data_IF_877031007636
#
_entry.id   IF_877031007636
#
_cell.length_a   1.000
_cell.length_b   1.000
_cell.length_c   1.000
_cell.angle_alpha   90.00
_cell.angle_beta   90.00
_cell.angle_gamma   90.00
#
_symmetry.space_group_name_H-M   'P 1'
#
loop_
_entity.id
_entity.type
_entity.pdbx_description
1 polymer ?
#
# COMPACT_ATOMS: atom_id res chain seq x y z
N UNK A 1 -12.45 -8.32 -28.66
CA UNK A 1 -11.55 -9.17 -29.08
C UNK A 1 -10.41 -9.00 -28.08
N UNK A 2 -9.84 -7.67 -27.12
CA UNK A 2 -8.74 -8.20 -26.40
C UNK A 2 -9.26 -9.38 -25.38
N UNK A 3 -9.99 -9.05 -24.88
CA UNK A 3 -10.39 -10.41 -24.10
C UNK A 3 -10.54 -11.68 -24.07
N UNK A 4 -10.96 -12.13 -25.52
CA UNK A 4 -10.73 -13.17 -26.53
C UNK A 4 -8.87 -13.47 -26.77
N UNK A 5 -8.16 -12.77 -26.80
CA UNK A 5 -6.30 -12.39 -26.77
C UNK A 5 -6.03 -13.19 -25.64
N UNK A 6 -6.61 -13.22 -24.66
CA UNK A 6 -6.65 -13.22 -23.22
C UNK A 6 -6.72 -14.58 -23.24
N UNK A 7 -7.70 -15.34 -23.45
CA UNK A 7 -8.02 -16.63 -23.53
C UNK A 7 -6.69 -17.25 -24.05
N UNK A 8 -6.46 -17.19 -25.15
CA UNK A 8 -5.56 -17.84 -25.85
C UNK A 8 -3.80 -17.23 -25.26
N UNK A 9 -3.50 -16.39 -24.58
CA UNK A 9 -2.38 -16.02 -24.35
C UNK A 9 -2.29 -16.02 -22.67
N UNK A 10 -2.96 -16.28 -21.54
CA UNK A 10 -3.08 -16.25 -20.62
C UNK A 10 -2.78 -17.66 -20.32
N UNK A 11 -2.10 -17.94 -19.01
CA UNK A 11 -2.03 -19.16 -18.27
C UNK A 11 -3.13 -19.65 -17.16
N UNK A 12 -3.63 -20.90 -17.62
CA UNK A 12 -5.20 -21.40 -17.49
C UNK A 12 -5.86 -21.01 -15.98
N UNK A 13 -4.80 -20.67 -14.75
CA UNK A 13 -4.77 -20.49 -13.35
C UNK A 13 -4.79 -18.30 -13.50
N UNK A 14 -4.80 -17.50 -14.47
CA UNK A 14 -4.72 -16.19 -14.72
C UNK A 14 -6.30 -15.97 -14.96
N UNK A 15 -6.59 -14.79 -13.78
CA UNK A 15 -7.74 -14.00 -14.02
C UNK A 15 -7.86 -13.23 -15.44
N UNK A 16 -9.20 -14.40 -15.73
CA UNK A 16 -10.11 -13.35 -17.07
C UNK A 16 -10.17 -12.08 -16.94
N UNK A 17 -10.63 -11.20 -17.75
CA UNK A 17 -10.88 -9.65 -17.40
C UNK A 17 -12.55 -9.92 -17.89
N UNK A 18 -12.92 -10.66 -18.80
CA UNK A 18 -14.42 -11.07 -19.03
C UNK A 18 -15.37 -12.06 -18.44
N UNK A 19 -14.21 -12.16 -16.87
CA UNK A 19 -15.27 -12.90 -16.34
C UNK A 19 -15.23 -11.53 -14.47
N UNK A 20 -14.79 -10.49 -14.75
CA UNK A 20 -14.91 -9.79 -14.11
C UNK A 20 -16.53 -9.04 -13.12
N UNK A 21 -16.19 -9.05 -12.42
CA UNK A 21 -17.65 -8.33 -11.65
C UNK A 21 -17.27 -7.21 -10.97
N UNK A 22 -18.74 -6.19 -11.18
CA UNK A 22 -18.80 -4.63 -10.59
C UNK A 22 -20.17 -4.32 -9.82
N UNK A 23 -20.03 -4.00 -8.91
CA UNK A 23 -21.30 -3.82 -7.92
C UNK A 23 -22.16 -2.90 -8.32
N UNK A 24 -22.31 -1.74 -9.50
CA UNK A 24 -23.14 -1.70 -10.39
C UNK A 24 -23.05 -1.70 -11.81
N UNK A 25 -24.14 -2.27 -12.32
CA UNK A 25 -23.72 -2.36 -13.52
C UNK A 25 -23.33 -1.44 -14.78
N UNK A 26 -22.39 -1.69 -15.47
CA UNK A 26 -21.85 -0.63 -16.58
C UNK A 26 -21.60 -1.20 -17.64
N UNK A 27 -21.93 -0.70 -19.17
CA UNK A 27 -22.07 -1.17 -20.51
C UNK A 27 -20.20 -1.21 -20.60
N UNK A 28 -19.17 -2.73 -20.72
CA UNK A 28 -18.22 -3.09 -21.74
C UNK A 28 -18.05 -1.35 -22.43
N UNK A 29 -16.33 -1.36 -22.04
CA UNK A 29 -15.68 -0.81 -22.81
C UNK A 29 -15.54 -1.01 -23.89
N UNK A 30 -15.69 -0.54 -25.07
CA UNK A 30 -15.00 -1.05 -26.66
C UNK A 30 -13.65 -1.58 -26.96
N UNK A 31 -12.55 -0.56 -26.34
CA UNK A 31 -11.51 -0.67 -25.80
C UNK A 31 -10.71 -0.84 -25.37
N UNK A 32 -11.01 -1.10 -23.72
CA UNK A 32 -9.96 -1.22 -22.47
C UNK A 32 -11.15 -2.38 -21.78
N UNK A 33 -10.08 -3.90 -21.59
CA UNK A 33 -10.77 -4.61 -20.63
C UNK A 33 -11.08 -3.41 -19.21
N UNK A 34 -11.67 -4.34 -18.49
CA UNK A 34 -12.33 -4.54 -17.02
C UNK A 34 -11.04 -3.72 -16.20
N UNK A 35 -10.23 -4.33 -16.19
CA UNK A 35 -8.79 -3.84 -15.53
C UNK A 35 -8.16 -3.03 -16.13
N UNK A 36 -8.34 -2.83 -17.35
CA UNK A 36 -7.21 -1.42 -17.80
C UNK A 36 -8.35 -0.23 -17.23
N UNK A 37 -9.94 -0.07 -17.15
CA UNK A 37 -10.41 0.44 -16.63
C UNK A 37 -10.33 0.66 -15.03
N UNK A 38 -10.56 -0.05 -14.22
CA UNK A 38 -9.97 -0.09 -12.93
C UNK A 38 -8.82 0.82 -12.55
N UNK A 39 -7.63 0.93 -13.80
CA UNK A 39 -6.26 1.31 -13.21
C UNK A 39 -6.20 2.37 -13.41
N UNK A 40 -7.01 3.00 -14.73
CA UNK A 40 -7.41 4.21 -15.63
C UNK A 40 -8.13 5.07 -14.32
N UNK A 41 -9.05 4.35 -13.75
CA UNK A 41 -9.78 4.74 -12.16
C UNK A 41 -8.86 5.17 -11.15
N UNK A 42 -8.09 4.24 -10.98
CA UNK A 42 -7.53 4.39 -10.12
C UNK A 42 -6.54 5.55 -9.45
N UNK A 43 -5.43 5.60 -10.95
CA UNK A 43 -4.79 6.90 -10.95
C UNK A 43 -5.04 8.09 -11.04
N UNK A 44 -6.77 8.24 -11.94
CA UNK A 44 -7.41 9.55 -11.82
C UNK A 44 -7.82 9.90 -10.33
N UNK A 45 -7.83 9.10 -9.40
CA UNK A 45 -8.48 9.51 -8.16
C UNK A 45 -7.69 10.73 -7.46
N UNK A 46 -8.15 11.46 -6.66
CA UNK A 46 -7.78 12.41 -5.99
C UNK A 46 -6.38 11.44 -4.69
N UNK A 47 -7.68 10.24 -4.33
CA UNK A 47 -6.33 9.62 -2.99
C UNK A 47 -5.21 8.93 -3.80
N UNK A 48 -5.18 8.84 -4.79
CA UNK A 48 -3.61 8.59 -5.75
C UNK A 48 -2.85 9.26 -6.07
N UNK A 49 -3.56 10.90 -6.45
CA UNK A 49 -2.63 11.89 -6.43
C UNK A 49 -2.03 12.00 -4.76
N UNK A 50 -2.50 11.93 -3.85
CA UNK A 50 -1.94 12.46 -2.30
C UNK A 50 -0.73 10.97 -2.34
N UNK A 51 -0.24 10.58 -2.44
CA UNK A 51 0.37 9.42 -2.28
C UNK A 51 1.88 9.88 -2.50
N UNK A 52 1.75 10.96 -3.43
CA UNK A 52 2.99 12.16 -3.39
C UNK A 52 3.08 13.22 -2.55
N UNK A 53 2.51 13.22 -1.59
CA UNK A 53 2.63 14.20 -0.39
C UNK A 53 2.57 13.09 0.85
N UNK A 54 2.63 12.11 0.83
CA UNK A 54 2.62 10.84 1.86
C UNK A 54 3.94 10.40 2.15
N UNK A 55 4.75 10.38 3.51
CA UNK A 55 5.85 9.59 3.87
C UNK A 55 5.51 8.20 3.75
N UNK A 56 6.69 7.33 3.26
CA UNK A 56 6.37 6.33 3.16
C UNK A 56 7.02 5.39 4.81
N UNK A 57 8.36 5.63 4.77
CA UNK A 57 9.47 5.10 6.41
C UNK A 57 9.43 6.20 7.44
N UNK A 58 10.35 7.14 6.54
CA UNK A 58 11.12 8.78 7.36
C UNK A 58 9.50 9.58 7.24
N UNK A 59 9.49 9.80 8.54
CA UNK A 59 8.50 11.09 8.85
C UNK A 59 9.20 12.41 8.52
N UNK A 60 9.08 13.44 8.03
CA UNK A 60 9.28 14.48 7.65
C UNK A 60 11.25 14.64 7.03
N UNK A 61 11.55 14.12 6.34
CA UNK A 61 12.86 14.14 6.71
C UNK A 61 13.74 14.86 5.93
N UNK A 62 14.93 15.20 6.38
CA UNK A 62 15.28 16.51 5.48
C UNK A 62 16.14 16.50 4.60
N UNK A 63 16.10 15.92 3.47
CA UNK A 63 16.33 16.05 2.12
C UNK A 63 15.93 14.92 0.96
N UNK A 64 16.10 15.17 -0.17
CA UNK A 64 15.89 15.38 -1.53
C UNK A 64 15.42 13.88 -1.97
N UNK A 65 15.65 12.98 -1.59
CA UNK A 65 15.88 11.64 -2.01
C UNK A 65 14.87 10.77 -1.50
N UNK A 66 14.36 10.88 -0.29
CA UNK A 66 13.29 9.83 0.38
C UNK A 66 12.12 9.35 -0.75
N UNK A 67 11.97 7.95 -0.57
CA UNK A 67 10.86 7.40 -1.31
C UNK A 67 9.61 7.61 -0.23
N UNK A 68 8.59 8.14 -1.37
CA UNK A 68 7.20 8.75 -0.84
C UNK A 68 6.30 7.63 -1.19
N UNK A 69 5.24 7.36 -0.98
CA UNK A 69 4.71 6.14 -1.23
C UNK A 69 3.72 6.41 -3.04
N UNK A 70 3.97 7.24 -3.34
CA UNK A 70 3.84 7.04 -4.90
C UNK A 70 4.98 6.37 -5.44
N UNK A 71 6.54 6.80 -4.82
CA UNK A 71 7.16 6.10 -5.65
C UNK A 71 7.53 4.60 -5.35
N UNK A 72 7.03 4.09 -3.94
CA UNK A 72 6.58 2.89 -3.33
C UNK A 72 5.96 2.19 -4.22
N UNK A 73 4.65 2.48 -4.66
CA UNK A 73 3.79 1.97 -5.83
C UNK A 73 3.96 2.16 -6.99
N UNK A 74 5.14 3.12 -7.39
CA UNK A 74 5.18 2.78 -9.11
C UNK A 74 6.77 1.17 -8.80
N UNK A 75 7.39 1.36 -7.52
CA UNK A 75 8.26 0.01 -7.36
C UNK A 75 7.09 -1.32 -7.39
N UNK A 76 6.45 -0.80 -6.37
CA UNK A 76 5.65 -2.41 -6.36
C UNK A 76 4.75 -2.85 -7.46
N UNK A 77 4.26 -1.62 -8.45
CA UNK A 77 4.02 -2.17 -9.64
C UNK A 77 4.53 -2.57 -10.54
N UNK A 78 5.92 -2.10 -10.59
CA UNK A 78 7.17 -2.91 -11.67
C UNK A 78 7.34 -4.30 -11.49
N UNK A 79 7.52 -4.59 -9.76
CA UNK A 79 7.89 -5.90 -9.69
C UNK A 79 6.31 -6.68 -10.00
N UNK A 80 5.19 -6.01 -9.38
CA UNK A 80 4.37 -6.84 -9.84
C UNK A 80 3.86 -7.54 -11.27
N UNK A 81 4.28 -6.26 -12.26
CA UNK A 81 3.82 -6.42 -13.65
C UNK A 81 4.83 -7.22 -14.04
N UNK A 82 6.09 -7.40 -13.69
CA UNK A 82 7.33 -8.66 -13.64
C UNK A 82 7.16 -9.92 -13.70
N UNK A 83 6.75 -9.95 -12.28
CA UNK A 83 6.31 -11.43 -11.94
C UNK A 83 5.03 -12.10 -12.96
N UNK A 84 4.13 -11.32 -13.06
CA UNK A 84 3.06 -11.45 -13.62
C UNK A 84 3.05 -11.96 -15.57
N UNK A 85 4.17 -10.92 -16.06
CA UNK A 85 4.32 -11.45 -17.03
C UNK A 85 5.01 -12.77 -17.36
N UNK A 86 5.96 -13.07 -16.39
CA UNK A 86 6.22 -14.08 -16.08
C UNK A 86 5.99 -15.25 -15.92
N UNK A 87 5.00 -15.26 -15.31
CA UNK A 87 4.25 -16.31 -15.10
C UNK A 87 2.83 -16.31 -16.11
N UNK A 88 2.86 -15.66 -16.87
CA UNK A 88 1.36 -15.56 -18.08
C UNK A 88 0.04 -15.18 -17.03
N UNK A 89 0.31 -14.34 -15.77
CA UNK A 89 -1.02 -14.16 -15.20
C UNK A 89 -1.24 -12.78 -15.84
N UNK A 90 -2.50 -12.22 -15.28
CA UNK A 90 -3.31 -11.08 -15.61
C UNK A 90 -2.33 -9.71 -15.30
N UNK A 91 -1.35 -8.61 -16.07
CA UNK A 91 -0.96 -7.95 -15.61
C UNK A 91 -1.47 -6.30 -15.52
N UNK A 92 -2.91 -6.30 -16.44
CA UNK A 92 -3.68 -5.50 -15.98
C UNK A 92 -4.14 -5.11 -14.75
N UNK A 93 -4.38 -6.87 -14.23
CA UNK A 93 -5.27 -7.24 -12.90
C UNK A 93 -4.15 -6.52 -11.60
N UNK A 94 -2.87 -7.45 -12.16
CA UNK A 94 -1.76 -7.02 -10.78
C UNK A 94 -1.57 -5.49 -11.14
N UNK A 95 -1.46 -4.83 -12.43
CA UNK A 95 -1.12 -3.21 -11.90
C UNK A 95 -1.88 -2.62 -11.29
N UNK A 96 -3.07 -3.09 -11.66
CA UNK A 96 -4.54 -2.24 -11.27
C UNK A 96 -4.74 -2.48 -9.44
N UNK A 97 -4.39 -3.65 -8.96
CA UNK A 97 -4.36 -3.76 -7.95
C UNK A 97 -3.03 -3.42 -6.77
N UNK A 98 -1.96 -3.11 -7.42
CA UNK A 98 -0.37 -2.35 -7.11
C UNK A 98 -1.41 -1.07 -6.89
N UNK A 99 -1.59 -0.43 -8.17
CA UNK A 99 -1.96 0.95 -7.98
C UNK A 99 -2.82 1.44 -6.58
N UNK A 100 -3.44 0.75 -6.34
CA UNK A 100 -4.96 0.86 -5.33
C UNK A 100 -4.24 0.61 -4.01
N UNK A 101 -3.43 -0.48 -3.73
CA UNK A 101 -2.91 -0.88 -2.26
C UNK A 101 -2.68 -0.21 -1.28
N UNK A 102 -2.07 1.28 -2.13
CA UNK A 102 -1.65 1.94 -0.77
C UNK A 102 -1.85 3.23 -0.48
N UNK A 103 -3.47 3.18 -1.02
CA UNK A 103 -4.37 4.83 -0.82
C UNK A 103 -4.68 4.94 0.17
N UNK A 104 -5.02 4.00 1.00
CA UNK A 104 -5.21 4.30 2.15
C UNK A 104 -4.81 4.46 3.60
N UNK A 105 -3.12 4.58 3.11
CA UNK A 105 -2.41 4.72 4.73
C UNK A 105 -2.93 6.36 5.20
N UNK A 106 -2.69 5.82 6.47
CA UNK A 106 -3.00 7.56 6.95
C UNK A 106 -1.57 8.26 6.64
N UNK A 107 -1.93 9.59 7.25
CA UNK A 107 -0.19 10.74 7.75
C UNK A 107 0.34 10.00 8.65
N UNK A 108 1.38 9.91 7.90
CA UNK A 108 3.18 10.02 8.68
C UNK A 108 2.72 7.94 8.75
N UNK A 109 2.59 7.15 8.17
CA UNK A 109 2.44 5.91 7.50
C UNK A 109 2.04 4.83 8.46
N UNK A 110 2.88 4.31 9.07
CA UNK A 110 2.89 3.03 10.38
C UNK A 110 2.08 3.97 11.46
N UNK A 111 2.89 4.97 12.25
CA UNK A 111 2.99 5.80 13.08
C UNK A 111 1.57 6.46 13.49
N UNK A 112 0.82 6.71 12.23
CA UNK A 112 -0.27 7.63 11.99
C UNK A 112 -1.54 6.21 12.30
N UNK A 113 -1.15 4.96 11.03
CA UNK A 113 -2.26 3.86 11.33
C UNK A 113 -2.45 3.40 12.87
N UNK A 114 -1.22 3.66 13.58
CA UNK A 114 -1.20 2.56 15.35
C UNK A 114 -2.07 3.82 16.36
N UNK A 115 -2.26 5.31 15.55
CA UNK A 115 -2.99 6.46 16.25
C UNK A 115 -4.49 6.56 16.06
N UNK A 116 -4.66 5.65 14.78
CA UNK A 116 -5.86 5.93 14.23
C UNK A 116 -6.54 4.52 14.76
N UNK A 117 -6.02 3.39 15.24
CA UNK A 117 -6.45 1.80 15.87
C UNK A 117 -6.91 2.26 16.72
N UNK A 118 -7.00 3.42 17.78
CA UNK A 118 -7.62 3.65 19.36
C UNK A 118 -8.75 4.08 18.48
N UNK A 119 -9.38 4.09 17.27
CA UNK A 119 -10.54 5.06 17.08
C UNK A 119 -11.72 3.61 16.28
N UNK A 120 -10.83 2.91 15.53
CA UNK A 120 -11.26 1.63 15.08
C UNK A 120 -11.66 0.68 15.77
N UNK A 121 -12.68 -0.16 15.49
CA UNK A 121 -12.78 -1.34 16.41
C UNK A 121 -12.10 -2.89 15.21
N UNK A 122 -11.56 -3.39 15.92
CA UNK A 122 -10.33 -3.83 15.46
C UNK A 122 -9.09 -3.60 14.93
N UNK A 123 -8.82 -2.30 15.55
CA UNK A 123 -7.32 -1.88 14.87
C UNK A 123 -7.65 -1.13 12.94
N UNK A 124 -6.51 0.05 12.87
CA UNK A 124 -6.67 0.29 11.69
C UNK A 124 -6.02 -0.50 10.22
N UNK A 125 -6.83 -0.54 9.44
CA UNK A 125 -5.88 -1.32 8.03
C UNK A 125 -6.33 -0.29 6.99
N UNK A 126 -4.89 -0.04 6.35
CA UNK A 126 -4.60 1.27 4.90
C UNK A 126 -5.53 0.01 3.96
N UNK A 127 -5.60 -1.25 4.06
CA UNK A 127 -5.91 -1.75 3.09
C UNK A 127 -7.54 -2.02 2.84
N UNK A 128 -8.42 -1.87 4.06
CA UNK A 128 -9.38 -1.59 4.54
C UNK A 128 -9.57 -0.84 3.87
N UNK A 129 -9.41 0.32 4.19
CA UNK A 129 -9.69 2.23 4.42
C UNK A 129 -8.92 2.17 2.23
N UNK A 130 -8.40 1.98 1.61
CA UNK A 130 -7.70 1.73 0.50
C UNK A 130 -9.29 1.33 -0.63
N UNK A 131 -9.99 -0.06 0.38
CA UNK A 131 -11.14 -0.20 -0.34
C UNK A 131 -11.98 0.70 -0.59
N UNK A 132 -12.40 1.10 0.93
CA UNK A 132 -13.63 2.27 1.54
C UNK A 132 -13.30 3.73 0.67
N UNK A 133 -12.08 3.89 0.48
CA UNK A 133 -12.14 5.44 -0.39
C UNK A 133 -12.88 5.14 -1.52
N UNK A 134 -12.57 3.66 -2.52
CA UNK A 134 -12.75 3.51 -3.79
C UNK A 134 -14.50 2.71 -4.03
N UNK A 135 -15.00 2.60 -2.61
CA UNK A 135 -16.59 2.40 -2.36
C UNK A 135 -17.53 3.36 -1.94
N UNK A 136 -17.21 4.03 -0.97
CA UNK A 136 -17.75 4.70 -0.75
C UNK A 136 -17.36 6.38 -0.74
N UNK A 137 -16.10 6.28 -0.55
CA UNK A 137 -15.65 8.14 -0.36
C UNK A 137 -15.41 8.79 -1.89
N UNK A 138 -14.47 8.33 -2.78
CA UNK A 138 -14.59 8.25 -3.84
C UNK A 138 -15.06 7.39 -4.81
N UNK A 139 -16.26 6.60 -5.09
CA UNK A 139 -16.79 5.75 -5.53
C UNK A 139 -16.43 5.55 -7.07
N UNK A 140 -15.54 4.28 -7.29
CA UNK A 140 -15.10 4.36 -8.75
C UNK A 140 -15.31 3.13 -9.12
N UNK A 141 -16.58 2.44 -8.94
CA UNK A 141 -17.43 1.13 -9.03
C UNK A 141 -16.16 0.07 -9.77
N UNK A 142 -14.96 -0.47 -8.71
CA UNK A 142 -13.82 -1.00 -9.50
C UNK A 142 -14.44 -2.51 -9.18
N UNK A 143 -13.76 -3.45 -9.89
CA UNK A 143 -13.95 -5.05 -9.82
C UNK A 143 -13.85 -5.41 -8.51
N UNK A 144 -14.57 -6.61 -8.52
CA UNK A 144 -14.42 -7.12 -7.11
C UNK A 144 -13.00 -7.94 -6.95
N UNK A 145 -12.55 -8.20 -8.02
CA UNK A 145 -10.61 -8.69 -8.36
C UNK A 145 -9.98 -7.95 -7.56
N UNK A 146 -10.07 -6.61 -8.11
CA UNK A 146 -9.40 -5.51 -7.61
C UNK A 146 -9.42 -5.31 -6.48
N UNK A 147 -10.70 -5.09 -5.99
CA UNK A 147 -10.87 -4.76 -4.58
C UNK A 147 -10.67 -6.05 -3.55
N UNK A 148 -11.08 -6.89 -4.03
CA UNK A 148 -10.42 -8.33 -3.04
C UNK A 148 -8.84 -8.13 -3.44
N UNK A 149 -8.18 -8.03 -4.08
CA UNK A 149 -6.63 -8.01 -4.28
C UNK A 149 -6.40 -6.70 -3.21
N UNK A 150 -6.80 -5.60 -3.49
CA UNK A 150 -6.43 -4.62 -2.40
C UNK A 150 -6.29 -4.55 -0.62
N UNK A 151 -7.81 -5.10 -0.45
CA UNK A 151 -8.24 -5.57 0.49
C UNK A 151 -7.51 -6.87 1.23
N UNK A 152 -6.89 -7.98 0.64
CA UNK A 152 -6.45 -8.95 0.96
C UNK A 152 -4.86 -9.26 0.57
N UNK A 153 -4.08 -8.27 0.13
CA UNK A 153 -2.71 -8.25 0.08
C UNK A 153 -2.25 -8.30 1.37
N UNK A 154 -2.44 -7.69 2.35
CA UNK A 154 -1.37 -7.56 3.73
C UNK A 154 -0.97 -9.08 4.20
N UNK A 155 -0.07 -9.02 4.35
CA UNK A 155 0.83 -11.15 4.67
C UNK A 155 -0.33 -11.05 6.17
N UNK A 156 -0.43 -10.01 6.62
CA UNK A 156 -1.46 -10.29 7.94
C UNK A 156 -2.93 -10.44 8.22
N UNK A 157 -3.45 -10.90 6.73
CA UNK A 157 -4.72 -11.63 6.04
C UNK A 157 -4.16 -12.74 5.77
N UNK A 158 -4.85 -13.61 7.15
CA UNK A 158 -4.97 -15.19 6.87
C UNK A 158 -5.59 -15.75 5.52
N UNK A 159 -7.08 -15.19 5.24
CA UNK A 159 -7.07 -15.37 4.17
C UNK A 159 -6.44 -14.39 2.56
N UNK A 160 -5.93 -15.00 2.05
CA UNK A 160 -4.95 -14.27 0.48
C UNK A 160 -5.91 -13.62 0.19
N UNK A 161 -5.20 -12.63 -1.18
CA UNK A 161 -6.57 -12.68 -2.10
C UNK A 161 -6.81 -14.39 -2.88
N UNK A 162 -8.27 -13.98 -3.43
CA UNK A 162 -8.41 -15.12 -4.28
C UNK A 162 -7.63 -15.56 -5.33
N UNK A 163 -7.30 -13.98 -6.19
CA UNK A 163 -6.67 -14.42 -7.40
C UNK A 163 -5.57 -14.51 -7.46
N UNK A 164 -4.63 -15.00 -8.32
CA UNK A 164 -2.93 -15.23 -8.60
C UNK A 164 -2.70 -13.84 -8.42
N UNK A 165 -2.94 -13.03 -9.17
CA UNK A 165 -2.52 -11.63 -9.61
C UNK A 165 -2.66 -11.24 -7.86
N UNK A 166 -3.66 -11.28 -7.15
CA UNK A 166 -3.92 -10.84 -6.11
C UNK A 166 -2.66 -11.20 -4.90
N UNK A 167 -1.64 -12.20 -5.29
CA UNK A 167 -0.94 -13.18 -4.75
C UNK A 167 0.55 -12.42 -4.93
N UNK A 168 0.55 -11.79 -6.33
CA UNK A 168 1.92 -11.25 -6.55
C UNK A 168 1.70 -9.71 -5.84
N UNK A 169 0.85 -9.08 -5.70
CA UNK A 169 0.82 -8.31 -5.09
C UNK A 169 1.20 -8.15 -3.69
N UNK A 170 1.35 -9.14 -2.50
CA UNK A 170 1.65 -9.49 -1.27
C UNK A 170 3.46 -9.49 -1.23
N UNK A 171 3.58 -10.35 -2.47
CA UNK A 171 5.05 -10.92 -2.51
C UNK A 171 5.95 -8.76 -3.03
N UNK A 172 5.32 -8.23 -4.00
CA UNK A 172 5.84 -7.07 -4.77
C UNK A 172 5.42 -6.13 -3.90
N UNK A 173 4.85 -5.96 -2.77
CA UNK A 173 4.55 -5.39 -2.03
C UNK A 173 6.15 -5.37 -0.84
N UNK A 174 6.29 -6.62 -0.42
CA UNK A 174 7.27 -6.85 0.53
C UNK A 174 8.69 -6.97 -0.12
N UNK A 175 8.84 -6.61 -1.41
CA UNK A 175 10.04 -6.82 -2.45
C UNK A 175 10.48 -5.35 -2.36
N UNK A 176 9.86 -4.72 -2.86
CA UNK A 176 9.75 -3.00 -2.82
C UNK A 176 9.87 -2.26 -1.62
N UNK A 177 9.40 -2.47 -0.60
CA UNK A 177 10.01 -2.06 0.64
C UNK A 177 10.97 -2.47 1.61
N UNK A 178 10.85 -3.93 1.37
CA UNK A 178 12.29 -4.16 1.62
C UNK A 178 13.63 -3.90 0.92
N UNK A 179 14.22 -3.66 -0.58
CA UNK A 179 14.79 -3.32 -1.05
C UNK A 179 15.12 -1.96 -1.03
N UNK A 180 13.96 -0.83 -1.05
CA UNK A 180 14.33 0.36 -0.95
C UNK A 180 14.20 1.19 0.34
N UNK A 181 14.05 0.52 1.70
CA UNK A 181 13.94 1.14 3.22
C UNK A 181 15.42 0.62 3.34
N UNK A 182 15.63 -0.28 3.06
CA UNK A 182 17.36 -0.73 3.82
C UNK A 182 17.94 0.15 2.86
N UNK A 183 18.36 0.86 1.88
CA UNK A 183 19.11 1.89 0.87
C UNK A 183 18.93 3.55 1.65
N UNK A 184 17.78 3.67 1.67
CA UNK A 184 17.40 4.63 2.57
C UNK A 184 17.96 4.81 4.41
N UNK A 185 17.69 3.33 5.06
CA UNK A 185 18.22 3.82 5.84
C UNK A 185 19.63 3.76 6.25
N UNK A 186 20.13 3.23 5.08
CA UNK A 186 21.75 3.27 5.34
C UNK A 186 22.00 4.72 4.78
N UNK A 187 21.66 5.33 3.92
CA UNK A 187 21.29 6.94 3.67
C UNK A 187 21.09 8.01 5.11
N UNK A 188 20.41 7.50 5.59
CA UNK A 188 19.88 8.68 7.33
C UNK A 188 21.04 7.55 7.80
N UNK A 189 22.02 7.20 8.01
CA UNK A 189 22.61 6.87 9.01
C UNK A 189 22.24 6.10 10.03
N UNK A 190 20.75 5.29 9.65
CA UNK A 190 20.60 4.37 10.74
C UNK A 190 20.93 2.75 10.40
N UNK A 191 21.17 2.54 9.47
CA UNK A 191 21.87 1.42 9.53
C UNK A 191 23.55 1.58 9.06
N UNK A 192 24.66 0.31 9.36
CA UNK A 192 25.47 0.05 8.38
C UNK A 192 25.39 -1.14 7.52
N UNK A 193 25.90 -1.11 6.74
CA UNK A 193 25.85 -2.35 5.50
C UNK A 193 26.39 -3.70 6.70
N UNK A 194 27.01 -3.39 7.30
CA UNK A 194 27.88 -4.35 8.20
C UNK A 194 26.22 -4.83 9.26
N UNK A 195 25.87 -4.35 9.43
CA UNK A 195 24.42 -4.70 10.25
C UNK A 195 23.14 -5.54 10.04
N UNK A 196 23.31 -5.58 9.10
CA UNK A 196 22.34 -6.51 8.04
C UNK A 196 22.36 -7.84 8.34
N UNK A 197 21.90 -8.58 8.16
CA UNK A 197 21.38 -10.42 8.75
C UNK A 197 22.22 -11.14 7.43
N UNK A 198 22.84 -11.79 7.88
CA UNK A 198 23.67 -12.46 7.01
C UNK A 198 23.67 -13.33 6.11
N UNK A 199 22.09 -14.18 6.71
CA UNK A 199 21.49 -15.09 5.79
C UNK A 199 20.71 -14.24 4.66
N UNK A 200 20.33 -13.19 4.39
CA UNK A 200 19.83 -11.75 3.95
C UNK A 200 21.38 -11.39 2.84
N UNK A 201 22.35 -11.35 3.08
CA UNK A 201 23.50 -11.21 2.32
C UNK A 201 23.42 -12.62 1.42
N UNK A 202 23.49 -13.56 2.02
CA UNK A 202 23.66 -14.85 1.14
C UNK A 202 22.56 -15.33 0.32
N UNK A 203 21.55 -15.06 0.67
CA UNK A 203 19.98 -15.27 0.09
C UNK A 203 20.49 -14.71 -1.23
N UNK A 204 20.26 -13.33 -1.12
CA UNK A 204 19.56 -12.06 -1.87
C UNK A 204 20.84 -11.22 -2.46
N UNK A 205 22.06 -11.51 -2.19
CA UNK A 205 23.33 -10.62 -2.19
C UNK A 205 22.77 -9.35 -1.52
N UNK A 206 23.55 -8.09 -2.26
CA UNK A 206 23.75 -6.88 -1.89
C UNK A 206 22.65 -6.27 -1.85
N UNK A 207 22.33 -5.47 -0.87
CA UNK A 207 20.86 -4.70 -1.02
C UNK A 207 20.82 -3.90 -2.37
N UNK A 208 19.47 -3.59 -2.20
CA UNK A 208 19.10 -2.90 -3.74
C UNK A 208 18.63 -3.46 -4.82
N UNK A 209 18.91 -3.82 -5.93
CA UNK A 209 19.20 -4.40 -7.37
C UNK A 209 19.09 -5.31 -6.98
N UNK A 210 20.26 -6.24 -6.45
CA UNK A 210 20.76 -7.87 -6.38
C UNK A 210 19.26 -8.53 -5.46
N UNK A 211 18.94 -7.20 -4.43
CA UNK A 211 17.60 -8.09 -3.86
C UNK A 211 16.49 -8.12 -4.19
N UNK A 212 16.52 -7.43 -5.49
CA UNK A 212 14.95 -6.94 -5.95
C UNK A 212 15.13 -8.87 -6.88
N UNK A 213 16.02 -8.77 -7.76
CA UNK A 213 16.01 -9.72 -8.88
C UNK A 213 16.54 -10.66 -8.10
N UNK A 214 16.74 -11.33 -6.93
CA UNK A 214 16.82 -12.70 -5.91
C UNK A 214 15.44 -12.86 -5.66
N UNK A 215 15.27 -11.61 -5.36
CA UNK A 215 13.88 -12.25 -4.58
C UNK A 215 12.42 -12.61 -6.08
N UNK A 216 12.44 -11.69 -6.86
CA UNK A 216 11.51 -11.93 -7.83
C UNK A 216 11.82 -13.24 -8.76
N UNK A 217 13.27 -13.36 -8.64
CA UNK A 217 13.27 -15.08 -9.10
C UNK A 217 12.76 -16.18 -8.50
N UNK A 218 12.96 -15.76 -7.16
CA UNK A 218 12.56 -16.47 -6.10
C UNK A 218 11.22 -17.41 -5.82
N UNK A 219 10.45 -15.93 -5.96
CA UNK A 219 8.96 -15.92 -6.51
C UNK A 219 8.49 -16.79 -7.83
N UNK A 220 9.40 -16.18 -9.04
CA UNK A 220 8.53 -16.50 -10.20
C UNK A 220 9.06 -18.18 -10.38
N UNK A 221 10.45 -18.57 -10.09
CA UNK A 221 10.85 -20.08 -9.83
C UNK A 221 10.02 -21.12 -9.45
N UNK A 222 9.78 -20.75 -7.83
CA UNK A 222 9.20 -21.47 -7.44
C UNK A 222 7.30 -21.45 -7.66
N UNK A 223 6.84 -20.29 -8.21
CA UNK A 223 5.45 -20.51 -8.71
C UNK A 223 5.54 -21.27 -9.95
N UNK A 224 6.24 -21.12 -11.08
CA UNK A 224 6.69 -22.31 -12.18
C UNK A 224 6.36 -23.39 -11.70
N UNK A 225 7.18 -23.68 -10.51
CA UNK A 225 7.09 -25.27 -10.57
C UNK A 225 6.02 -26.27 -9.43
N UNK A 226 5.76 -25.20 -8.88
CA UNK A 226 4.30 -25.49 -7.75
C UNK A 226 3.15 -25.70 -8.58
N UNK A 227 2.48 -24.43 -9.67
CA UNK A 227 1.77 -23.72 -10.02
C UNK A 227 0.68 -22.66 -9.40
N UNK A 228 1.08 -22.54 -7.86
CA UNK A 228 0.75 -21.45 -6.44
C UNK A 228 1.72 -20.73 -6.87
N UNK A 229 1.32 -19.14 -6.94
CA UNK A 229 1.78 -17.74 -6.51
C UNK A 229 2.66 -17.97 -5.02
N UNK A 230 3.82 -18.26 -4.74
CA UNK A 230 5.04 -18.60 -3.45
C UNK A 230 6.41 -18.68 -4.04
N UNK A 231 6.77 -18.91 -2.94
CA UNK A 231 8.33 -18.76 -2.78
C UNK A 231 8.81 -19.68 -1.77
N UNK A 232 10.01 -20.27 -2.47
CA UNK A 232 10.76 -21.57 -1.52
C UNK A 232 10.58 -21.39 -0.09
N UNK A 233 10.32 -22.18 0.75
CA UNK A 233 10.20 -22.27 2.12
C UNK A 233 11.54 -21.54 3.16
N UNK A 234 12.99 -22.09 2.91
CA UNK A 234 13.79 -21.45 3.43
C UNK A 234 13.83 -20.17 2.88
N UNK A 235 13.99 -19.67 1.41
CA UNK A 235 13.97 -17.94 0.90
C UNK A 235 12.91 -17.40 1.67
N UNK A 236 11.67 -17.59 1.53
CA UNK A 236 10.58 -17.07 2.78
C UNK A 236 11.01 -16.61 3.90
N UNK A 237 11.47 -17.54 4.85
CA UNK A 237 12.26 -17.77 6.07
C UNK A 237 12.94 -16.70 5.73
N UNK A 238 14.48 -16.30 4.91
CA UNK A 238 15.24 -15.05 5.43
C UNK A 238 14.36 -14.12 5.03
N UNK A 239 13.69 -13.98 3.63
CA UNK A 239 12.36 -12.72 3.81
C UNK A 239 11.85 -12.33 5.50
N UNK A 240 11.65 -13.17 5.58
CA UNK A 240 10.81 -12.85 6.96
C UNK A 240 11.72 -12.54 8.12
N UNK A 241 12.80 -12.94 8.41
CA UNK A 241 14.10 -12.29 9.23
C UNK A 241 14.63 -11.30 8.87
N UNK A 242 14.33 -10.89 7.91
CA UNK A 242 15.08 -9.59 7.04
C UNK A 242 13.99 -8.56 7.38
N UNK A 243 12.52 -8.75 7.41
CA UNK A 243 11.68 -8.08 7.49
C UNK A 243 11.23 -7.52 9.18
N UNK A 244 11.83 -8.95 9.80
CA UNK A 244 11.84 -8.43 11.62
C UNK A 244 12.86 -7.50 11.56
N UNK A 245 14.08 -7.89 11.69
CA UNK A 245 15.11 -7.12 11.32
C UNK A 245 14.82 -5.70 11.56
N UNK A 246 13.98 -4.89 10.17
CA UNK A 246 13.75 -3.62 9.54
C UNK A 246 12.81 -3.32 10.29
N UNK A 247 11.98 -4.15 10.84
CA UNK A 247 11.14 -3.80 12.20
C UNK A 247 11.94 -3.08 13.59
N UNK A 248 12.39 -4.16 13.75
CA UNK A 248 13.11 -3.63 15.26
C UNK A 248 14.04 -2.55 15.03
N UNK A 249 15.38 -2.29 13.88
CA UNK A 249 16.35 -1.54 14.00
C UNK A 249 15.49 -0.03 12.74
N UNK A 250 14.83 -0.03 12.10
CA UNK A 250 14.54 0.76 11.49
C UNK A 250 13.21 1.54 11.75
N UNK A 251 12.12 0.67 11.37
CA UNK A 251 10.60 1.56 12.04
C UNK A 251 10.46 1.55 13.24
N UNK A 252 10.46 0.89 14.11
CA UNK A 252 10.32 1.24 15.50
C UNK A 252 11.73 1.31 16.48
N UNK A 253 12.74 2.03 15.59
CA UNK A 253 14.27 2.57 16.30
C UNK A 253 13.95 3.46 17.48
N UNK A 254 14.30 3.07 18.58
CA UNK A 254 14.22 4.09 19.58
C UNK A 254 14.48 5.57 19.43
N UNK A 255 15.51 5.81 18.08
CA UNK A 255 15.88 6.96 17.94
C UNK A 255 14.47 8.02 17.59
N UNK A 256 13.52 7.10 16.49
CA UNK A 256 12.36 8.02 16.21
C UNK A 256 11.47 8.04 17.03
N UNK A 257 11.41 7.91 18.51
CA UNK A 257 10.52 7.62 19.39
C UNK A 257 9.70 8.83 19.64
N UNK A 258 10.61 10.18 19.93
CA UNK A 258 10.35 11.52 20.11
C UNK A 258 9.36 11.97 18.94
N UNK A 259 9.99 11.67 17.54
CA UNK A 259 8.69 11.93 16.19
C UNK A 259 7.39 11.35 16.03
N UNK A 260 7.76 9.89 16.36
CA UNK A 260 6.15 9.07 16.46
C UNK A 260 5.87 9.57 17.83
N UNK A 261 5.82 9.92 18.82
CA UNK A 261 4.74 10.02 19.66
C UNK A 261 4.37 11.84 18.73
N UNK A 262 4.97 13.11 18.70
CA UNK A 262 4.24 13.76 18.13
C UNK A 262 3.49 13.82 16.92
N UNK A 263 3.74 12.68 16.29
CA UNK A 263 2.80 12.71 14.82
C UNK A 263 1.62 11.54 15.53
N UNK A 264 1.39 10.50 16.60
CA UNK A 264 0.46 10.07 16.87
C UNK A 264 -0.29 11.35 17.51
N UNK A 265 0.27 12.19 18.86
CA UNK A 265 -0.41 13.22 19.34
C UNK A 265 -1.23 13.93 18.06
N UNK A 266 -0.06 14.61 16.99
CA UNK A 266 -1.09 15.21 16.05
C UNK A 266 -2.42 15.12 15.04
N UNK A 267 -2.69 13.35 15.19
CA UNK A 267 -3.74 12.16 14.67
C UNK A 267 -4.80 12.44 15.37
N UNK A 268 -4.33 12.47 17.10
CA UNK A 268 -5.01 12.22 18.09
C UNK A 268 -6.04 13.35 18.08
N UNK A 269 -5.13 14.80 17.92
CA UNK A 269 -6.09 15.94 18.58
C UNK A 269 -6.52 16.42 17.48
N UNK A 270 -6.34 16.12 16.15
CA UNK A 270 -7.11 16.32 14.87
C UNK A 270 -8.47 15.53 15.15
N UNK A 271 -8.35 14.14 15.16
CA UNK A 271 -9.36 13.67 15.48
C UNK A 271 -10.41 14.17 16.46
N UNK A 272 -10.00 14.04 17.64
CA UNK A 272 -10.40 14.46 19.04
C UNK A 272 -11.43 15.98 18.21
N UNK A 273 -10.48 17.21 17.86
CA UNK A 273 -10.93 18.41 17.29
C UNK A 273 -12.43 18.16 16.46
N UNK A 274 -12.17 17.90 15.25
CA UNK A 274 -13.57 17.39 14.52
C UNK A 274 -14.19 16.58 14.74
N UNK A 275 -14.17 15.72 15.80
CA UNK A 275 -15.28 15.07 17.01
C UNK A 275 -15.80 16.26 17.49
N UNK A 276 -15.77 17.31 17.61
CA UNK A 276 -16.35 18.44 18.26
C UNK A 276 -16.95 19.50 17.33
N UNK A 277 -16.13 19.33 16.10
CA UNK A 277 -16.43 20.63 15.16
C UNK A 277 -16.68 19.61 13.42
N UNK A 278 -17.83 18.72 13.68
CA UNK A 278 -17.93 18.02 12.01
C UNK A 278 -18.11 19.24 11.20
N UNK A 279 -18.57 20.00 11.39
CA UNK A 279 -19.10 21.34 10.60
C UNK A 279 -17.44 21.91 9.47
N UNK A 280 -16.42 21.75 10.05
CA UNK A 280 -14.97 22.12 9.70
C UNK A 280 -14.92 20.67 8.76
N UNK A 281 -15.59 19.72 9.00
CA UNK A 281 -15.15 18.42 7.91
C UNK A 281 -15.48 18.92 6.80
N UNK A 282 -15.50 18.33 5.42
CA UNK A 282 -15.72 18.76 4.50
C UNK A 282 -16.80 17.67 4.10
N UNK A 283 -17.75 18.45 3.59
CA UNK A 283 -19.08 17.42 2.93
C UNK A 283 -18.50 16.20 2.49
N UNK A 284 -17.96 15.90 1.83
CA UNK A 284 -17.68 14.72 0.54
C UNK A 284 -17.26 13.97 1.46
N UNK A 285 -16.79 14.13 2.90
CA UNK A 285 -16.54 13.04 4.00
C UNK A 285 -17.74 12.93 5.12
N UNK A 286 -18.36 13.56 5.08
CA UNK A 286 -20.22 13.60 5.90
C UNK A 286 -20.82 13.10 5.18
N UNK A 287 -20.87 11.61 5.33
CA UNK A 287 -21.48 10.79 4.72
C UNK A 287 -22.61 10.03 5.78
N UNK A 288 -23.96 10.18 5.69
CA UNK A 288 -24.77 10.05 6.38
C UNK A 288 -24.94 8.20 6.68
N UNK A 289 -24.51 7.29 5.82
CA UNK A 289 -24.52 5.95 6.26
C UNK A 289 -23.55 5.60 7.41
N UNK A 290 -22.72 6.41 7.46
CA UNK A 290 -21.43 5.98 8.54
C UNK A 290 -21.52 7.55 9.85
N UNK A 291 -21.32 6.74 10.93
CA UNK A 291 -21.39 7.69 12.39
C UNK A 291 -20.26 8.56 12.07
N UNK A 292 -20.35 9.58 13.00
CA UNK A 292 -19.70 10.70 13.55
C UNK A 292 -17.97 10.45 13.45
N UNK A 293 -17.61 9.03 14.17
CA UNK A 293 -16.43 8.56 13.94
C UNK A 293 -15.78 8.23 12.78
N UNK A 294 -16.30 7.94 12.03
CA UNK A 294 -16.36 7.14 11.02
C UNK A 294 -15.58 8.21 10.26
N UNK A 295 -16.45 9.02 9.70
CA UNK A 295 -16.53 10.25 9.28
C UNK A 295 -15.20 11.25 9.55
N UNK A 296 -15.11 11.25 10.23
CA UNK A 296 -13.72 12.07 11.24
C UNK A 296 -12.36 11.56 10.88
N UNK A 297 -12.49 9.90 10.99
CA UNK A 297 -11.66 9.51 10.81
C UNK A 297 -10.92 9.00 9.43
N UNK A 298 -12.29 8.78 8.36
CA UNK A 298 -11.91 9.05 7.02
C UNK A 298 -11.36 10.46 6.77
N UNK A 299 -11.92 11.62 7.21
CA UNK A 299 -11.10 12.82 6.77
C UNK A 299 -9.17 12.80 7.33
N UNK A 300 -9.47 11.96 8.57
CA UNK A 300 -8.14 12.63 9.04
C UNK A 300 -7.32 11.89 8.16
N UNK A 301 -7.82 10.29 8.00
CA UNK A 301 -6.36 9.25 7.12
C UNK A 301 -6.29 9.46 5.69
N UNK A 302 -7.40 10.86 5.07
CA UNK A 302 -7.34 11.14 3.85
C UNK A 302 -6.27 11.94 3.63
N UNK A 303 -5.84 12.78 4.71
CA UNK A 303 -5.00 14.01 4.93
C UNK A 303 -3.76 13.61 4.51
N UNK A 304 -2.87 14.22 3.88
CA UNK A 304 -1.34 14.49 3.25
C UNK A 304 -0.24 14.70 4.45
N UNK A 305 0.55 14.40 4.82
CA UNK A 305 1.02 14.58 6.30
C UNK A 305 1.74 15.98 6.25
N UNK A 306 1.88 17.23 5.64
CA UNK A 306 1.79 18.67 5.34
C UNK A 306 0.78 18.75 6.23
N UNK A 307 -0.44 18.49 5.48
CA UNK A 307 -1.71 19.42 5.26
C UNK A 307 -2.43 18.85 6.63
N UNK A 308 -1.60 17.67 7.41
CA UNK A 308 -1.97 17.09 8.79
C UNK A 308 -1.62 17.97 9.95
N UNK A 309 0.10 18.26 9.55
CA UNK A 309 0.46 19.34 10.61
C UNK A 309 0.19 20.83 10.30
N UNK A 310 0.20 21.19 8.85
CA UNK A 310 -0.69 22.49 9.15
C UNK A 310 -1.88 22.78 9.61
N UNK A 311 -3.00 21.63 9.84
CA UNK A 311 -4.48 21.99 9.83
C UNK A 311 -4.27 22.03 11.78
N UNK A 312 -3.17 21.07 12.34
CA UNK A 312 -2.93 21.02 13.48
C UNK A 312 -2.43 22.14 14.33
N UNK A 313 -0.98 22.83 13.58
CA UNK A 313 -0.57 24.00 13.70
C UNK A 313 -1.81 25.39 14.02
N UNK A 314 -2.80 25.46 12.62
CA UNK A 314 -3.90 26.07 12.72
C UNK A 314 -5.10 26.07 13.93
N UNK A 315 -5.12 25.12 14.33
CA UNK A 315 -5.82 24.87 15.53
C UNK A 315 -5.61 25.14 16.49
N UNK A 316 -4.93 24.38 17.12
CA UNK A 316 -3.66 24.43 18.74
C UNK A 316 -2.37 25.60 18.70
N UNK A 317 -1.69 26.05 17.58
CA UNK A 317 -0.78 26.90 17.87
C UNK A 317 -1.29 28.26 18.55
N UNK A 318 -0.54 28.91 19.77
CA UNK A 318 -1.17 29.87 20.06
C UNK A 318 -1.30 31.04 18.78
N UNK A 319 -2.68 31.61 18.99
CA UNK A 319 -2.32 33.02 18.33
C UNK A 319 -1.72 33.88 18.91
N UNK A 320 -0.27 34.29 19.23
CA UNK A 320 0.49 35.36 20.09
C UNK A 320 0.37 36.16 18.59
N UNK A 321 -0.94 37.33 19.29
CA UNK A 321 -1.19 38.55 18.44
C UNK A 321 -1.68 38.26 16.91
#
# INVERSE_FOLDING_TARGET
>A
MRERLEDEMLAPEATRAGAATRSEPEEPDPFRTAFERDRDRIVHSKAFRRLKHKTQVFMMPEGDHFVTRLTHTLQVTQIGRAIARALGLNEELTEAICLGHDVGHSPFGHTGEEALSEFVEGGWRHSDQSVRIFEVLEPLNLTAQVTDGIRAHPWRVEKGPSTHEGGIVRFADRIAYLAHDVEDAVRADMLRPDDLPADALVAFGDPGKQWIDSMVTAVIDHSLATGEVSMDPATLGVMHNLRAFMFERVYLAPSMEPERRRAKEVVRDLVAHFMNHLEEVPETYRHDDADQLTQVVDYVSGMTDRFAVAAHDRIFRPALF
#
